data_IF_004442933633
#
_entry.id   IF_004442933633
#
_cell.length_a   1.000
_cell.length_b   1.000
_cell.length_c   1.000
_cell.angle_alpha   90.00
_cell.angle_beta   90.00
_cell.angle_gamma   90.00
#
_symmetry.space_group_name_H-M   'P 1'
#
loop_
_entity.id
_entity.type
_entity.pdbx_description
1 polymer ?
#
# COMPACT_ATOMS: atom_id res chain seq x y z
N UNK A 1 -0.54 12.99 -15.96
CA UNK A 1 0.88 11.96 -16.80
C UNK A 1 0.34 10.96 -15.24
N UNK A 2 0.79 9.58 -15.67
CA UNK A 2 0.64 8.76 -14.65
C UNK A 2 1.91 8.48 -14.43
N UNK A 3 2.05 7.77 -13.46
CA UNK A 3 3.49 7.33 -12.93
C UNK A 3 3.83 6.03 -11.95
N UNK A 4 4.84 5.47 -11.65
CA UNK A 4 4.15 4.51 -10.50
C UNK A 4 4.55 5.36 -9.17
N UNK A 5 3.93 4.38 -8.18
CA UNK A 5 4.20 5.25 -6.60
C UNK A 5 4.36 3.59 -5.72
N UNK A 6 4.97 3.79 -4.71
CA UNK A 6 4.92 3.20 -3.82
C UNK A 6 4.31 3.37 -2.53
N UNK A 7 3.39 3.02 -2.04
CA UNK A 7 2.22 3.31 -1.29
C UNK A 7 2.82 2.31 0.19
N UNK A 8 2.98 2.64 1.11
CA UNK A 8 3.35 2.36 2.36
C UNK A 8 2.43 2.40 3.32
N UNK A 9 1.19 1.97 4.41
CA UNK A 9 0.23 2.08 5.09
C UNK A 9 0.38 1.02 6.20
N UNK A 10 0.14 1.66 7.35
CA UNK A 10 0.37 0.88 8.92
C UNK A 10 -0.65 0.91 9.68
N UNK A 11 -1.39 0.33 9.66
CA UNK A 11 -2.97 -0.24 10.16
C UNK A 11 -2.91 -1.10 11.33
N UNK A 12 -4.25 -0.77 12.02
CA UNK A 12 -4.77 -1.99 12.60
C UNK A 12 -4.71 -3.51 11.43
N UNK A 13 -4.35 -4.54 12.13
CA UNK A 13 -4.14 -5.76 11.13
C UNK A 13 -5.69 -6.08 11.68
N UNK A 14 -6.76 -6.44 11.00
CA UNK A 14 -7.65 -6.82 9.80
C UNK A 14 -7.78 -6.64 8.92
N UNK A 15 -8.86 -8.03 8.44
CA UNK A 15 -9.06 -8.07 7.27
C UNK A 15 -10.10 -7.03 7.05
N UNK A 16 -10.89 -6.38 7.33
CA UNK A 16 -11.70 -5.40 7.12
C UNK A 16 -11.02 -3.91 6.99
N UNK A 17 -9.57 -3.85 7.40
CA UNK A 17 -9.00 -2.38 6.92
C UNK A 17 -8.58 -2.74 5.66
N UNK A 18 -7.83 -4.16 4.88
CA UNK A 18 -7.36 -3.92 3.53
C UNK A 18 -8.57 -3.80 2.79
N UNK A 19 -9.73 -4.04 2.76
CA UNK A 19 -11.02 -4.27 2.06
C UNK A 19 -11.43 -2.58 1.64
N UNK A 20 -11.26 -1.82 3.03
CA UNK A 20 -11.66 -0.32 2.63
C UNK A 20 -10.04 -0.19 2.07
N UNK A 21 -9.24 -0.48 2.01
CA UNK A 21 -8.34 0.74 1.62
C UNK A 21 -8.11 -0.03 0.08
N UNK A 22 -8.18 -1.15 -0.32
CA UNK A 22 -8.81 -1.52 -1.63
C UNK A 22 -9.83 -0.37 -2.31
N UNK A 23 -10.89 -0.20 -1.73
CA UNK A 23 -12.25 0.27 -2.10
C UNK A 23 -12.02 1.32 -2.16
N UNK A 24 -11.39 2.16 -1.57
CA UNK A 24 -10.61 3.45 -1.69
C UNK A 24 -9.41 3.92 -2.99
N UNK A 25 -8.87 3.06 -3.30
CA UNK A 25 -8.04 3.02 -4.10
C UNK A 25 -9.25 2.76 -5.94
N UNK A 26 -10.10 2.05 -5.59
CA UNK A 26 -11.27 1.46 -6.49
C UNK A 26 -11.85 2.25 -6.88
N UNK A 27 -12.04 3.12 -5.48
CA UNK A 27 -13.35 4.30 -6.02
C UNK A 27 -12.59 5.48 -7.03
N UNK A 28 -11.12 5.38 -6.87
CA UNK A 28 -10.57 6.80 -7.22
C UNK A 28 -9.87 6.15 -9.01
N UNK A 29 -10.07 4.68 -8.96
CA UNK A 29 -9.74 3.96 -10.86
C UNK A 29 -8.48 3.84 -10.66
N UNK A 30 -7.82 3.74 -9.34
CA UNK A 30 -5.82 3.96 -9.43
C UNK A 30 -5.78 2.02 -9.42
N UNK A 31 -4.60 2.11 -10.08
CA UNK A 31 -4.42 0.50 -10.67
C UNK A 31 -3.75 0.00 -9.76
N UNK A 32 -3.45 -1.07 -8.73
CA UNK A 32 -2.87 -1.66 -8.45
C UNK A 32 -1.83 -2.85 -8.91
N UNK A 33 -0.84 -2.91 -8.64
CA UNK A 33 0.23 -3.44 -9.74
C UNK A 33 0.50 -4.29 -8.86
N UNK A 34 1.00 -3.94 -8.12
CA UNK A 34 1.35 -5.08 -6.93
C UNK A 34 0.67 -4.84 -5.22
N UNK A 35 0.63 -5.40 -4.14
CA UNK A 35 0.36 -5.36 -3.00
C UNK A 35 0.75 -6.97 -2.31
N UNK A 36 1.47 -6.39 -1.37
CA UNK A 36 2.20 -7.36 0.05
C UNK A 36 1.62 -6.49 1.49
N UNK A 37 0.86 -7.62 1.95
CA UNK A 37 0.53 -7.05 3.53
C UNK A 37 0.98 -8.10 4.29
N UNK A 38 1.64 -7.78 5.70
CA UNK A 38 1.72 -8.27 6.54
C UNK A 38 1.63 -7.75 8.20
N UNK A 39 1.96 -8.78 9.11
CA UNK A 39 1.43 -8.26 10.20
C UNK A 39 2.91 -7.94 11.19
N UNK A 40 2.92 -7.08 12.05
CA UNK A 40 4.46 -6.37 12.29
C UNK A 40 4.79 -7.62 13.23
N UNK A 41 6.16 -7.68 12.99
CA UNK A 41 7.00 -8.56 14.00
C UNK A 41 6.68 -8.30 15.32
N UNK A 42 6.77 -7.04 15.94
CA UNK A 42 6.72 -6.69 17.18
C UNK A 42 5.30 -6.52 17.68
N UNK A 43 4.47 -6.12 16.97
CA UNK A 43 3.00 -6.34 17.52
C UNK A 43 2.33 -6.78 16.31
N UNK A 44 1.53 -8.13 16.76
CA UNK A 44 0.75 -8.83 16.05
C UNK A 44 -0.60 -7.92 15.30
N UNK A 45 -0.94 -6.95 16.53
CA UNK A 45 -2.24 -6.19 16.18
C UNK A 45 -2.01 -5.15 15.58
N UNK A 46 -0.77 -5.09 14.70
CA UNK A 46 -0.97 -3.81 13.53
C UNK A 46 -0.32 -4.94 12.65
N UNK A 47 -0.40 -4.19 11.58
CA UNK A 47 -0.43 -4.43 9.82
C UNK A 47 0.42 -3.56 9.15
N UNK A 48 1.43 -3.97 8.34
CA UNK A 48 1.67 -3.09 7.12
C UNK A 48 1.77 -3.47 5.81
N UNK A 49 1.00 -2.87 4.73
CA UNK A 49 0.18 -2.56 3.45
C UNK A 49 1.30 -2.03 2.78
N UNK A 50 2.48 -2.34 1.70
CA UNK A 50 3.00 -2.16 0.61
C UNK A 50 2.04 -2.00 -0.56
N UNK A 51 1.76 -1.25 -1.38
CA UNK A 51 0.92 -1.16 -2.54
C UNK A 51 2.43 -0.75 -3.94
N UNK A 52 2.37 -1.08 -5.05
CA UNK A 52 2.57 -0.18 -5.96
C UNK A 52 1.72 -0.09 -6.75
N UNK A 53 1.42 1.10 -7.06
CA UNK A 53 0.33 1.69 -7.71
C UNK A 53 0.70 2.65 -9.10
N UNK A 54 -0.09 2.56 -9.77
CA UNK A 54 -0.17 3.65 -11.19
C UNK A 54 -0.82 4.57 -11.47
N UNK A 55 -0.38 5.82 -11.46
CA UNK A 55 -1.58 6.81 -11.13
C UNK A 55 -0.81 8.03 -11.29
N UNK A 56 -1.51 8.96 -11.31
CA UNK A 56 -0.90 10.60 -11.53
C UNK A 56 -0.63 11.16 -9.94
N UNK A 57 0.12 12.26 -10.11
CA UNK A 57 0.65 12.87 -8.68
C UNK A 57 -0.53 13.14 -7.91
N UNK A 58 -1.27 13.94 -8.79
CA UNK A 58 -2.18 14.51 -7.69
C UNK A 58 -3.47 13.63 -6.96
N UNK A 59 -3.67 12.28 -7.97
CA UNK A 59 -4.58 12.10 -7.55
C UNK A 59 -4.34 10.73 -6.54
N UNK A 60 -2.66 10.66 -6.62
CA UNK A 60 -2.13 10.07 -5.66
C UNK A 60 -2.24 10.65 -4.15
N UNK A 61 -2.03 12.11 -4.30
CA UNK A 61 -1.91 12.90 -3.10
C UNK A 61 -3.53 12.52 -2.36
N UNK A 62 -4.69 12.99 -3.31
CA UNK A 62 -6.29 12.69 -2.97
C UNK A 62 -6.51 11.03 -1.99
N UNK A 63 -5.25 10.13 -2.42
CA UNK A 63 -5.63 8.83 -1.83
C UNK A 63 -5.11 8.86 -0.66
N UNK A 64 -3.77 9.20 -0.68
CA UNK A 64 -3.27 9.20 0.81
C UNK A 64 -4.26 10.01 1.69
N UNK A 65 -4.43 11.32 1.53
CA UNK A 65 -5.72 12.10 2.22
C UNK A 65 -6.52 10.92 2.93
N UNK A 66 -7.20 10.93 1.68
CA UNK A 66 -8.49 9.57 2.32
C UNK A 66 -8.11 8.41 2.84
N UNK A 67 -6.87 8.03 2.83
CA UNK A 67 -6.74 6.99 3.85
C UNK A 67 -6.36 7.25 5.24
N UNK A 68 -5.74 8.24 5.59
CA UNK A 68 -5.35 8.79 6.63
C UNK A 68 -6.61 9.33 7.84
N UNK A 69 -7.50 9.69 6.39
CA UNK A 69 -8.76 9.49 7.63
C UNK A 69 -9.07 8.11 8.03
N UNK A 70 -9.13 6.96 7.54
CA UNK A 70 -9.59 5.68 7.88
C UNK A 70 -9.26 5.80 9.48
N UNK A 71 -9.69 5.35 10.33
CA UNK A 71 -9.24 5.39 11.57
C UNK A 71 -8.69 4.37 11.94
N UNK A 72 -8.91 3.14 11.32
CA UNK A 72 -7.92 2.23 11.89
C UNK A 72 -6.12 2.08 10.56
N UNK A 73 -6.86 3.13 9.91
CA UNK A 73 -5.10 3.87 9.50
C UNK A 73 -4.10 4.23 10.20
N UNK A 74 -3.10 4.01 10.60
CA UNK A 74 -2.21 5.16 11.48
C UNK A 74 -1.34 5.85 10.94
N UNK A 75 -0.78 5.46 9.86
CA UNK A 75 0.20 6.26 8.83
C UNK A 75 -0.12 6.15 7.75
N UNK A 76 0.15 6.97 6.49
CA UNK A 76 0.13 6.44 4.64
C UNK A 76 1.64 7.33 4.36
N UNK A 77 2.12 6.91 3.68
CA UNK A 77 3.25 7.26 3.34
C UNK A 77 3.82 6.74 1.90
N UNK A 78 3.90 7.69 1.06
CA UNK A 78 4.19 7.33 -0.84
C UNK A 78 5.69 8.04 -1.01
N UNK A 79 6.09 7.23 -2.04
CA UNK A 79 7.15 7.72 -2.73
C UNK A 79 7.10 7.66 -4.02
N UNK A 80 8.01 7.99 -5.44
CA UNK A 80 7.31 7.69 -6.85
C UNK A 80 9.07 6.74 -7.05
N UNK A 81 8.06 5.58 -7.67
CA UNK A 81 8.88 4.81 -8.18
C UNK A 81 8.69 3.60 -7.60
N UNK A 82 9.27 2.49 -8.19
CA UNK A 82 9.26 1.30 -7.23
C UNK A 82 10.31 1.06 -6.20
N UNK A 83 9.80 0.83 -4.94
CA UNK A 83 10.63 0.84 -3.28
C UNK A 83 11.58 -0.83 -3.96
N UNK A 84 12.32 -0.69 -3.48
CA UNK A 84 13.49 -1.58 -2.73
C UNK A 84 12.80 -2.74 -2.25
N UNK A 85 11.82 -2.88 -1.20
CA UNK A 85 11.19 -3.86 -0.78
C UNK A 85 10.36 -4.52 -2.01
N UNK A 86 9.42 -4.23 -2.96
CA UNK A 86 9.42 -5.44 -3.59
C UNK A 86 10.51 -5.43 -5.01
N UNK A 87 11.69 -5.23 -5.11
CA UNK A 87 12.56 -5.82 -5.68
C UNK A 87 13.54 -6.91 -4.74
N UNK A 88 13.51 -6.70 -3.26
CA UNK A 88 13.66 -8.30 -2.27
C UNK A 88 12.81 -8.83 -2.84
N UNK A 89 11.26 -8.45 -2.54
CA UNK A 89 10.52 -9.41 -2.32
C UNK A 89 10.31 -10.61 -3.53
N UNK A 90 10.42 -9.87 -4.74
CA UNK A 90 10.35 -10.78 -6.26
C UNK A 90 11.92 -11.38 -6.39
N UNK A 91 13.08 -11.18 -5.29
CA UNK A 91 14.24 -12.05 -5.32
C UNK A 91 13.49 -13.13 -5.06
N UNK A 92 12.79 -13.18 -3.75
CA UNK A 92 13.33 -13.81 -2.73
C UNK A 92 11.93 -14.91 -3.19
N UNK A 93 11.16 -14.57 -3.70
CA UNK A 93 10.21 -15.58 -4.42
C UNK A 93 10.57 -16.07 -5.98
N UNK A 94 12.31 -15.55 -6.76
CA UNK A 94 12.39 -16.99 -7.76
C UNK A 94 12.85 -17.59 -6.70
N UNK A 95 14.09 -17.03 -5.71
CA UNK A 95 14.71 -18.09 -5.04
C UNK A 95 13.84 -19.29 -4.53
N UNK A 96 12.69 -18.88 -3.89
CA UNK A 96 12.33 -20.36 -3.68
C UNK A 96 11.39 -21.07 -4.61
N UNK A 97 11.61 -20.58 -6.23
CA UNK A 97 10.65 -21.69 -6.85
C UNK A 97 11.91 -22.47 -7.05
#
# INVERSE_FOLDING_TARGET
MKKEFTLEIHSDNNFSVLNRIVNVLNRRRVRIKKLIAHENEDDFRRGIAVLLLHTTPDLMEKVKHQLEKLIEVEQATFCEGCDLYFELSEKNNKQVA
#
